data_IF_037399282562
#
_entry.id   IF_037399282562
#
_cell.length_a   1.000
_cell.length_b   1.000
_cell.length_c   1.000
_cell.angle_alpha   90.00
_cell.angle_beta   90.00
_cell.angle_gamma   90.00
#
_symmetry.space_group_name_H-M   'P 1'
#
loop_
_entity.id
_entity.type
_entity.pdbx_description
1 polymer ?
#
# COMPACT_ATOMS: atom_id res chain seq x y z
N UNK A 1 13.98 10.60 5.04
CA UNK A 1 13.10 9.47 5.60
C UNK A 1 13.01 9.50 6.76
N UNK A 2 12.06 7.99 7.45
CA UNK A 2 12.31 7.95 9.08
C UNK A 2 11.44 6.53 8.40
N UNK A 3 12.43 5.71 9.55
CA UNK A 3 12.30 4.32 9.75
C UNK A 3 11.49 4.60 11.68
N UNK A 4 10.39 3.71 11.67
CA UNK A 4 9.23 3.90 12.69
C UNK A 4 9.32 2.61 13.26
N UNK A 5 9.58 1.96 14.54
CA UNK A 5 8.92 0.44 15.09
C UNK A 5 7.99 0.54 15.66
N UNK A 6 7.21 -0.13 15.84
CA UNK A 6 5.67 -0.14 16.53
C UNK A 6 5.96 -1.63 17.32
N UNK A 7 5.20 -1.70 18.64
CA UNK A 7 4.51 -2.46 19.49
C UNK A 7 3.44 -3.16 18.72
N UNK A 8 3.44 -4.81 19.40
CA UNK A 8 2.07 -5.39 18.58
C UNK A 8 1.26 -4.82 19.23
N UNK A 9 1.07 -4.46 20.57
CA UNK A 9 -0.32 -4.32 21.16
C UNK A 9 -0.86 -2.51 20.58
N UNK A 10 0.38 -1.66 20.04
CA UNK A 10 0.39 -0.25 19.21
C UNK A 10 -1.02 -0.56 17.76
N UNK A 11 -0.50 -1.51 16.98
CA UNK A 11 -0.89 -2.06 16.22
C UNK A 11 -2.43 -3.05 15.98
N UNK A 12 -2.38 -3.63 16.74
CA UNK A 12 -3.67 -4.53 17.12
C UNK A 12 -5.11 -3.66 16.86
N UNK A 13 -5.14 -2.68 17.37
CA UNK A 13 -6.51 -1.78 17.42
C UNK A 13 -6.71 -1.18 16.07
N UNK A 14 -6.03 -0.97 15.34
CA UNK A 14 -5.66 -0.56 13.73
C UNK A 14 -6.39 -2.39 12.49
N UNK A 15 -6.19 -3.37 13.40
CA UNK A 15 -6.65 -4.45 12.85
C UNK A 15 -7.91 -4.72 12.09
N UNK A 16 -7.82 -4.43 10.54
CA UNK A 16 -9.19 -4.91 10.35
C UNK A 16 -9.79 -7.04 9.93
N UNK A 17 -10.36 -6.76 11.38
CA UNK A 17 -10.51 -8.33 11.85
C UNK A 17 -11.72 -8.88 10.38
N UNK A 18 -12.41 -8.23 9.58
CA UNK A 18 -13.34 -8.57 8.21
C UNK A 18 -12.33 -9.34 7.18
N UNK A 19 -10.95 -8.89 6.82
CA UNK A 19 -10.31 -9.59 6.12
C UNK A 19 -9.44 -10.63 6.75
N UNK A 20 -9.56 -11.22 7.92
CA UNK A 20 -8.67 -12.19 8.98
C UNK A 20 -10.24 -12.73 8.94
N UNK A 21 -11.24 -13.15 8.98
CA UNK A 21 -12.15 -13.93 8.80
C UNK A 21 -12.31 -14.29 7.29
N UNK A 22 -12.23 -13.40 5.93
CA UNK A 22 -12.37 -13.72 4.82
C UNK A 22 -11.09 -14.86 4.97
N UNK A 23 -10.35 -14.62 5.00
CA UNK A 23 -9.24 -15.72 4.93
C UNK A 23 -8.98 -17.22 5.68
N UNK A 24 -9.85 -16.82 6.71
CA UNK A 24 -10.20 -18.33 7.34
C UNK A 24 -11.48 -18.86 6.80
N UNK A 25 -12.53 -18.30 5.76
CA UNK A 25 -13.69 -18.61 5.70
C UNK A 25 -14.52 -18.64 6.22
N UNK A 26 -14.75 -17.40 7.21
CA UNK A 26 -15.88 -17.07 7.95
C UNK A 26 -16.66 -16.31 7.62
N UNK A 27 -16.32 -15.37 6.20
CA UNK A 27 -17.31 -14.67 5.81
C UNK A 27 -18.90 -15.46 5.74
N UNK A 28 -20.00 -14.83 6.98
CA UNK A 28 -20.86 -14.83 6.70
C UNK A 28 -21.84 -15.96 7.66
N UNK A 29 -20.40 -16.61 8.48
CA UNK A 29 -20.47 -17.50 9.95
C UNK A 29 -21.03 -17.02 10.79
N UNK A 30 -21.82 -17.55 12.11
CA UNK A 30 -22.19 -16.68 13.18
C UNK A 30 -20.96 -16.38 13.97
N UNK A 31 -21.65 -15.18 14.56
CA UNK A 31 -20.21 -14.35 15.51
C UNK A 31 -19.72 -15.47 16.50
N UNK A 32 -20.36 -15.98 17.09
CA UNK A 32 -19.40 -17.05 18.31
C UNK A 32 -18.29 -17.92 17.47
N UNK A 33 -18.54 -18.03 16.62
CA UNK A 33 -17.39 -18.81 15.80
C UNK A 33 -16.33 -17.84 15.27
N UNK A 34 -16.63 -16.68 15.12
CA UNK A 34 -15.23 -15.52 14.66
C UNK A 34 -15.19 -15.38 15.83
N UNK A 35 -16.02 -15.21 17.04
CA UNK A 35 -15.17 -14.49 18.54
C UNK A 35 -14.01 -15.75 19.09
N UNK A 36 -14.42 -16.47 19.15
CA UNK A 36 -13.67 -18.22 19.80
C UNK A 36 -12.19 -17.89 18.66
N UNK A 37 -12.17 -17.72 17.27
CA UNK A 37 -11.39 -18.07 16.20
C UNK A 37 -10.46 -16.21 16.75
N UNK A 38 -11.19 -14.89 16.84
CA UNK A 38 -10.28 -13.99 16.67
C UNK A 38 -9.61 -14.19 18.45
N UNK A 39 -9.81 -14.80 19.30
CA UNK A 39 -9.80 -14.87 20.49
C UNK A 39 -8.03 -15.67 20.66
N UNK A 40 -8.21 -16.29 19.56
CA UNK A 40 -6.98 -17.80 19.96
C UNK A 40 -5.54 -16.84 18.77
N UNK A 41 -6.67 -16.09 17.76
CA UNK A 41 -5.63 -14.88 17.32
C UNK A 41 -4.46 -13.95 18.48
N UNK A 42 -5.92 -13.59 19.01
CA UNK A 42 -5.36 -12.58 20.15
C UNK A 42 -4.57 -12.98 21.05
N UNK A 43 -4.50 -14.11 21.69
CA UNK A 43 -3.82 -14.88 22.21
C UNK A 43 -2.30 -15.42 21.73
N UNK A 44 -2.71 -15.21 20.31
CA UNK A 44 -1.01 -15.56 19.77
C UNK A 44 -0.49 -13.98 19.35
N UNK A 45 -1.26 -13.13 19.21
CA UNK A 45 -0.76 -11.44 19.43
C UNK A 45 -0.02 -11.58 20.22
N UNK A 46 -0.59 -11.18 21.10
CA UNK A 46 -0.59 -11.06 23.05
C UNK A 46 1.03 -12.11 23.31
N UNK A 47 1.05 -13.24 22.62
CA UNK A 47 2.36 -14.16 22.95
C UNK A 47 3.87 -13.38 22.14
N UNK A 48 3.61 -12.98 21.06
CA UNK A 48 4.25 -11.96 20.74
C UNK A 48 4.95 -10.55 20.78
N UNK A 49 4.42 -10.00 22.08
CA UNK A 49 4.63 -8.40 22.26
C UNK A 49 5.65 -8.45 23.38
N UNK A 50 6.79 -7.81 22.92
CA UNK A 50 8.09 -7.59 23.22
C UNK A 50 9.27 -8.32 22.60
N UNK A 51 8.64 -9.39 21.97
CA UNK A 51 9.68 -10.26 20.96
C UNK A 51 9.55 -9.77 20.02
N UNK A 52 8.53 -9.35 19.16
CA UNK A 52 8.33 -9.11 17.94
C UNK A 52 7.30 -7.87 17.35
N UNK A 53 8.08 -7.22 16.48
CA UNK A 53 7.43 -5.89 16.49
C UNK A 53 7.12 -5.66 14.81
N UNK A 54 6.36 -4.48 14.54
CA UNK A 54 6.02 -4.28 13.02
C UNK A 54 6.91 -3.08 12.57
N UNK A 55 7.26 -2.36 11.21
CA UNK A 55 8.25 -1.56 11.25
C UNK A 55 7.90 -0.65 9.94
N UNK A 56 7.92 0.49 9.68
CA UNK A 56 7.96 1.41 8.74
C UNK A 56 8.52 1.84 7.98
N UNK A 57 8.95 2.56 6.87
CA UNK A 57 9.42 2.95 6.68
C UNK A 57 8.55 4.29 6.01
N UNK A 58 9.10 5.70 5.92
CA UNK A 58 8.59 6.54 4.84
C UNK A 58 9.29 7.63 4.40
N UNK A 59 8.93 7.75 3.76
CA UNK A 59 9.66 9.53 3.33
C UNK A 59 8.60 10.57 2.71
N UNK A 60 8.46 11.73 2.67
CA UNK A 60 8.04 13.07 2.43
C UNK A 60 8.63 13.47 1.41
N UNK A 61 7.83 13.81 0.11
CA UNK A 61 8.85 14.05 -1.12
C UNK A 61 8.03 15.22 -1.75
N UNK A 62 9.07 16.36 -2.46
CA UNK A 62 8.30 17.09 -3.25
C UNK A 62 8.38 16.64 -4.13
N UNK A 63 6.72 16.95 -4.88
CA UNK A 63 6.77 16.59 -6.18
C UNK A 63 5.65 17.35 -6.55
N UNK A 64 5.93 17.12 -7.86
CA UNK A 64 4.77 17.69 -9.27
C UNK A 64 4.28 16.92 -10.01
N UNK A 65 3.24 17.09 -11.02
CA UNK A 65 3.14 16.09 -11.74
C UNK A 65 3.45 16.79 -12.96
N UNK A 66 3.72 15.93 -14.29
CA UNK A 66 3.77 16.26 -15.79
C UNK A 66 3.42 15.08 -16.32
N UNK A 67 2.23 15.27 -17.30
CA UNK A 67 1.41 13.95 -17.93
C UNK A 67 1.24 13.27 -17.20
N UNK A 68 1.28 12.00 -17.56
CA UNK A 68 0.54 11.26 -16.46
C UNK A 68 1.87 10.46 -15.34
N UNK A 69 3.28 11.26 -15.04
CA UNK A 69 4.07 11.26 -14.07
C UNK A 69 4.02 11.77 -13.07
N UNK A 70 4.98 11.34 -11.74
CA UNK A 70 4.45 11.84 -10.81
C UNK A 70 6.47 12.37 -10.65
N UNK A 71 7.46 13.64 -10.92
CA UNK A 71 8.48 14.18 -11.11
C UNK A 71 8.50 14.18 -9.19
N UNK A 72 9.79 13.50 -8.82
CA UNK A 72 9.98 13.76 -7.39
C UNK A 72 11.47 14.39 -8.19
N UNK A 73 11.89 15.76 -7.69
CA UNK A 73 13.01 16.76 -8.50
C UNK A 73 14.24 16.69 -7.43
N UNK A 74 14.03 16.37 -6.35
CA UNK A 74 15.03 17.10 -5.30
C UNK A 74 15.76 15.37 -5.58
N UNK A 75 15.11 14.37 -6.33
CA UNK A 75 15.34 12.59 -6.11
C UNK A 75 16.02 12.28 -7.18
N UNK A 76 15.74 13.13 -8.34
CA UNK A 76 16.22 13.30 -9.88
C UNK A 76 15.30 11.47 -10.27
N UNK A 77 14.25 11.29 -10.28
CA UNK A 77 13.02 10.12 -10.02
C UNK A 77 11.67 10.73 -10.87
N UNK A 78 11.55 9.94 -11.90
CA UNK A 78 10.10 9.95 -12.09
C UNK A 78 9.31 9.01 -11.45
N UNK A 79 8.05 8.98 -11.24
CA UNK A 79 7.07 7.62 -10.97
C UNK A 79 6.45 7.43 -11.83
N UNK A 80 6.24 6.72 -12.99
CA UNK A 80 5.35 7.12 -14.11
C UNK A 80 4.04 6.45 -13.54
N UNK A 81 2.61 7.10 -13.81
CA UNK A 81 1.58 6.13 -13.98
C UNK A 81 0.62 6.06 -14.74
N UNK A 82 -0.61 5.53 -14.77
CA UNK A 82 -1.31 4.70 -15.60
C UNK A 82 -2.72 5.28 -15.63
N UNK A 83 -3.46 5.72 -16.65
CA UNK A 83 -4.43 6.37 -16.62
C UNK A 83 -5.58 5.73 -16.93
N UNK A 84 -6.69 5.33 -17.00
CA UNK A 84 -7.86 5.05 -17.42
C UNK A 84 -8.44 5.34 -18.76
N UNK A 85 -8.29 4.43 -19.59
CA UNK A 85 -8.94 4.66 -21.02
C UNK A 85 -10.54 4.48 -21.52
N UNK A 86 -11.00 4.11 -20.47
CA UNK A 86 -12.18 4.37 -20.69
C UNK A 86 -13.15 5.24 -19.01
N UNK A 87 -13.89 5.95 -18.82
CA UNK A 87 -14.32 6.88 -17.74
C UNK A 87 -15.18 5.64 -17.50
N UNK A 88 -15.48 5.89 -15.79
CA UNK A 88 -16.36 5.05 -14.72
C UNK A 88 -17.81 5.05 -15.05
N UNK A 89 -18.52 6.46 -15.53
CA UNK A 89 -19.62 6.81 -15.58
C UNK A 89 -19.73 8.13 -16.82
N UNK A 90 -20.32 7.91 -17.63
CA UNK A 90 -20.81 8.77 -18.71
C UNK A 90 -20.57 10.51 -18.00
N UNK A 91 -19.63 11.37 -18.57
CA UNK A 91 -19.34 12.43 -17.70
C UNK A 91 -17.78 12.46 -16.90
N UNK A 92 -17.74 11.02 -16.13
CA UNK A 92 -16.81 11.21 -15.27
C UNK A 92 -15.70 11.43 -16.24
N UNK A 93 -13.68 12.16 -15.71
CA UNK A 93 -13.27 11.91 -16.22
C UNK A 93 -12.44 10.78 -16.14
N UNK A 94 -11.40 10.16 -17.24
CA UNK A 94 -10.12 9.40 -17.12
C UNK A 94 -9.16 9.42 -15.62
N UNK A 95 -8.94 8.78 -14.96
CA UNK A 95 -8.00 9.01 -13.83
C UNK A 95 -7.47 8.94 -13.94
N UNK A 96 -6.44 9.36 -13.44
CA UNK A 96 -4.75 9.08 -13.38
C UNK A 96 -4.58 9.48 -11.97
N UNK A 97 -3.47 8.95 -11.38
CA UNK A 97 -3.21 9.51 -9.69
C UNK A 97 -2.34 10.15 -9.58
N UNK A 98 -1.33 10.62 -11.43
CA UNK A 98 -1.14 11.67 -11.27
C UNK A 98 -1.87 13.20 -11.28
N UNK A 99 -2.84 12.90 -11.37
CA UNK A 99 -3.82 14.12 -11.31
C UNK A 99 -4.44 14.60 -9.63
N UNK A 100 -4.21 14.09 -8.80
CA UNK A 100 -3.99 14.55 -7.28
C UNK A 100 -3.13 15.34 -7.03
N UNK A 101 -1.66 15.31 -7.68
CA UNK A 101 -0.42 16.39 -7.32
C UNK A 101 -0.83 17.43 -8.54
N UNK A 102 0.04 18.74 -7.81
CA UNK A 102 -0.13 20.02 -8.59
C UNK A 102 1.19 19.77 -9.92
N UNK A 103 0.41 19.99 -11.10
CA UNK A 103 1.32 19.99 -12.08
C UNK A 103 2.68 21.29 -11.94
N UNK A 104 3.60 20.65 -12.72
CA UNK A 104 5.05 21.40 -12.81
C UNK A 104 4.70 22.88 -12.94
N UNK A 105 4.25 22.70 -14.25
CA UNK A 105 3.76 24.24 -15.09
C UNK A 105 3.10 25.34 -14.10
N UNK A 106 2.05 24.77 -12.74
CA UNK A 106 1.92 25.55 -11.87
C UNK A 106 2.77 26.36 -11.10
N UNK A 107 4.37 26.28 -10.94
CA UNK A 107 5.02 26.90 -10.06
C UNK A 107 5.08 26.60 -9.12
N UNK A 108 4.31 26.17 -8.28
CA UNK A 108 4.12 25.64 -6.89
C UNK A 108 3.96 24.08 -6.96
N UNK A 109 5.17 24.44 -5.50
CA UNK A 109 5.56 22.97 -5.30
C UNK A 109 4.69 22.01 -4.70
N UNK A 110 4.27 20.21 -4.61
CA UNK A 110 2.92 20.25 -4.28
C UNK A 110 4.37 18.95 -3.12
N UNK A 111 3.42 17.82 -2.60
CA UNK A 111 4.57 16.69 -2.27
C UNK A 111 3.90 15.22 -2.28
N UNK A 112 4.55 14.60 -2.10
CA UNK A 112 4.01 12.87 -1.80
C UNK A 112 4.50 12.04 -1.04
N UNK A 113 3.15 11.52 -0.31
CA UNK A 113 4.62 10.52 0.74
C UNK A 113 4.80 8.73 -0.17
N UNK A 114 5.42 8.42 0.53
CA UNK A 114 6.06 7.17 -0.08
C UNK A 114 6.37 6.24 1.13
N UNK A 115 5.79 4.87 1.54
CA UNK A 115 6.07 4.23 2.05
C UNK A 115 6.12 3.15 1.95
N UNK A 116 6.46 1.97 2.93
CA UNK A 116 6.56 0.70 3.06
C UNK A 116 6.11 0.09 4.68
N UNK A 117 5.89 -0.69 4.76
CA UNK A 117 5.16 -1.33 6.03
C UNK A 117 5.83 -3.18 6.37
N UNK A 118 6.31 -3.73 7.30
CA UNK A 118 6.09 -4.85 7.42
C UNK A 118 6.27 -5.73 8.58
N UNK A 119 6.36 -6.61 9.02
CA UNK A 119 6.60 -7.23 9.98
C UNK A 119 8.01 -8.14 10.38
N UNK A 120 8.21 -8.16 11.56
CA UNK A 120 9.69 -9.15 11.88
C UNK A 120 9.52 -10.52 11.35
N UNK A 121 10.21 -10.43 9.73
CA UNK A 121 10.06 -11.51 8.77
C UNK A 121 10.93 -13.30 9.60
N UNK A 122 11.06 -13.18 10.84
CA UNK A 122 10.84 -14.13 11.79
C UNK A 122 9.75 -15.06 11.80
N UNK A 123 8.44 -14.44 12.04
CA UNK A 123 7.50 -14.74 12.48
C UNK A 123 6.70 -15.70 11.47
N UNK A 124 6.92 -15.36 10.35
CA UNK A 124 6.84 -16.15 8.87
C UNK A 124 7.51 -18.03 9.16
N UNK A 125 8.31 -18.04 9.69
CA UNK A 125 9.27 -19.40 9.81
C UNK A 125 8.80 -20.03 11.08
N UNK A 126 8.56 -19.63 12.49
CA UNK A 126 7.82 -19.82 13.76
C UNK A 126 7.12 -21.23 14.04
N UNK A 127 6.20 -21.44 13.19
CA UNK A 127 5.08 -22.39 13.42
C UNK A 127 4.87 -22.85 12.53
N UNK A 128 5.96 -23.53 11.26
CA UNK A 128 6.36 -24.57 10.22
C UNK A 128 5.91 -25.64 10.57
N UNK A 129 5.86 -26.30 11.87
CA UNK A 129 5.67 -27.66 12.21
C UNK A 129 4.39 -27.70 12.75
N UNK A 130 3.14 -26.70 12.50
CA UNK A 130 2.12 -27.11 12.78
C UNK A 130 1.09 -26.48 11.63
N UNK A 131 0.75 -26.76 11.21
CA UNK A 131 -0.07 -26.27 10.04
C UNK A 131 -1.20 -25.19 10.09
N UNK A 132 -1.45 -25.50 11.26
CA UNK A 132 -3.40 -24.05 11.80
C UNK A 132 -2.01 -23.07 12.27
N UNK A 133 -1.58 -23.37 13.17
CA UNK A 133 -0.60 -22.51 13.81
C UNK A 133 0.45 -21.57 12.83
N UNK A 134 0.65 -22.26 11.73
CA UNK A 134 1.37 -21.40 10.70
C UNK A 134 0.62 -20.69 10.01
N UNK A 135 -0.83 -20.95 9.82
CA UNK A 135 -1.97 -20.27 8.68
C UNK A 135 -2.45 -19.08 10.00
N UNK A 136 -2.27 -19.29 10.84
CA UNK A 136 -2.82 -18.41 11.62
C UNK A 136 -1.72 -17.00 12.03
N UNK A 137 -0.62 -17.43 11.95
CA UNK A 137 0.51 -16.92 12.13
C UNK A 137 0.82 -15.81 10.85
N UNK A 138 0.70 -16.82 9.82
CA UNK A 138 1.00 -15.94 8.03
C UNK A 138 -0.48 -14.76 8.17
N UNK A 139 -1.50 -15.47 8.37
CA UNK A 139 -2.72 -14.23 8.67
C UNK A 139 -2.49 -12.88 9.34
N UNK A 140 -1.97 -13.32 10.59
CA UNK A 140 -2.10 -12.43 11.46
C UNK A 140 -0.86 -11.28 10.85
N UNK A 141 0.36 -11.93 10.72
CA UNK A 141 1.02 -10.97 10.00
C UNK A 141 0.91 -10.22 8.76
N UNK A 142 0.02 -10.49 7.98
CA UNK A 142 -0.60 -9.99 6.87
C UNK A 142 -1.24 -8.71 7.63
N UNK A 143 -1.83 -9.42 8.47
CA UNK A 143 -3.06 -8.54 9.10
C UNK A 143 -2.27 -6.98 9.96
N UNK A 144 -1.49 -7.52 10.41
CA UNK A 144 -0.37 -6.05 11.18
C UNK A 144 0.54 -5.43 10.40
N UNK A 145 1.05 -6.37 9.08
CA UNK A 145 1.29 -5.00 8.43
C UNK A 145 0.62 -4.17 7.29
N UNK A 146 -1.00 -4.74 7.29
CA UNK A 146 -1.63 -3.66 6.64
C UNK A 146 -2.11 -2.89 7.93
N UNK A 147 -2.33 -3.35 8.97
CA UNK A 147 -2.71 -2.47 9.89
C UNK A 147 -1.55 -0.86 10.17
N UNK A 148 -0.45 -1.80 10.22
CA UNK A 148 0.71 -0.55 10.63
C UNK A 148 0.97 0.75 9.38
N UNK A 149 0.33 0.16 7.58
CA UNK A 149 0.43 1.45 6.90
C UNK A 149 -0.55 2.03 7.57
N UNK A 150 -2.10 1.44 8.07
CA UNK A 150 -3.01 2.46 9.07
C UNK A 150 -2.64 3.29 9.51
N UNK A 151 -2.11 2.73 10.83
CA UNK A 151 -1.44 3.58 11.80
C UNK A 151 -0.53 5.03 11.30
N UNK A 152 0.72 4.36 10.35
CA UNK A 152 1.48 5.10 9.96
C UNK A 152 0.55 6.11 9.04
N UNK A 153 -0.43 5.72 8.10
CA UNK A 153 -0.81 6.63 7.47
C UNK A 153 -2.01 7.84 8.63
N UNK A 154 -2.27 7.79 9.48
CA UNK A 154 -2.68 8.17 10.51
C UNK A 154 -1.98 9.33 11.21
N UNK A 155 -1.30 8.89 11.46
CA UNK A 155 0.33 9.57 11.99
C UNK A 155 0.64 10.72 10.75
N UNK A 156 0.74 10.34 9.38
CA UNK A 156 1.08 11.19 8.80
C UNK A 156 0.20 12.30 8.44
N UNK A 157 -1.06 12.13 8.15
CA UNK A 157 -2.19 12.94 8.28
C UNK A 157 -1.93 13.98 9.12
N UNK A 158 -2.11 13.27 10.34
CA UNK A 158 -2.09 14.37 11.88
C UNK A 158 -0.86 15.31 11.89
N UNK A 159 0.25 14.28 11.89
CA UNK A 159 1.67 15.36 12.50
C UNK A 159 2.33 15.31 11.95
N UNK A 160 3.16 13.96 10.99
CA UNK A 160 4.07 14.50 10.14
C UNK A 160 4.05 15.02 8.98
N UNK A 161 2.85 15.13 7.66
CA UNK A 161 2.08 15.79 6.78
C UNK A 161 1.38 16.69 7.24
N UNK A 162 0.41 16.47 8.41
CA UNK A 162 -0.04 17.60 9.44
C UNK A 162 -1.07 18.44 8.46
N UNK A 163 -1.90 17.42 7.20
CA UNK A 163 -2.64 18.83 7.05
C UNK A 163 -4.25 17.94 7.37
N UNK A 164 -4.03 17.86 8.58
CA UNK A 164 -5.48 16.86 9.28
C UNK A 164 -4.90 16.88 10.27
N UNK A 165 -4.40 18.15 11.17
CA UNK A 165 -4.24 18.32 12.67
C UNK A 165 -5.42 17.77 13.62
N UNK A 166 -6.52 18.37 13.20
CA UNK A 166 -7.76 18.32 14.22
C UNK A 166 -8.70 16.83 13.95
N UNK A 167 -7.92 15.46 13.25
CA UNK A 167 -8.84 14.21 13.15
C UNK A 167 -9.03 13.72 14.06
N UNK A 168 -10.15 13.61 14.25
CA UNK A 168 -10.80 12.57 15.35
C UNK A 168 -11.44 11.14 14.85
N UNK A 169 -10.83 10.36 14.45
CA UNK A 169 -11.33 9.03 13.88
C UNK A 169 -11.59 8.36 14.36
N UNK A 170 -12.77 7.43 15.02
CA UNK A 170 -12.73 5.89 15.32
C UNK A 170 -12.12 4.64 14.44
N UNK A 171 -11.68 3.62 14.65
CA UNK A 171 -10.73 2.70 14.19
C UNK A 171 -12.09 2.09 12.89
N UNK A 172 -13.19 2.02 12.82
CA UNK A 172 -14.23 2.17 12.25
C UNK A 172 -14.34 2.83 11.05
N UNK A 173 -13.92 4.36 11.37
CA UNK A 173 -14.13 5.40 10.41
C UNK A 173 -12.89 5.28 9.70
N UNK A 174 -11.83 5.08 10.49
CA UNK A 174 -10.86 4.84 9.60
C UNK A 174 -10.72 3.83 8.65
N UNK A 175 -11.66 2.41 8.65
CA UNK A 175 -11.49 1.29 8.19
C UNK A 175 -12.36 1.84 6.67
N UNK A 176 -13.43 3.10 6.92
CA UNK A 176 -14.36 3.20 5.88
C UNK A 176 -13.79 4.41 5.55
N UNK A 177 -12.74 4.60 5.35
CA UNK A 177 -11.73 5.91 4.90
C UNK A 177 -12.16 6.97 5.03
N UNK A 178 -12.83 7.06 6.19
CA UNK A 178 -13.70 8.33 6.25
C UNK A 178 -12.62 9.61 6.50
N UNK A 179 -11.43 9.73 6.16
CA UNK A 179 -9.66 10.68 6.62
C UNK A 179 -9.99 11.23 4.68
N UNK A 180 -9.20 12.13 4.73
CA UNK A 180 -8.68 13.09 3.30
C UNK A 180 -7.48 12.33 3.06
N UNK A 181 -7.27 12.40 1.82
CA UNK A 181 -6.41 11.23 1.24
C UNK A 181 -6.51 10.14 1.26
N UNK A 182 -5.58 9.64 -0.10
CA UNK A 182 -5.33 8.40 0.16
C UNK A 182 -4.02 7.69 0.16
N UNK A 183 -3.96 6.56 0.60
CA UNK A 183 -2.85 5.59 0.19
C UNK A 183 -2.61 3.97 -0.44
N UNK A 184 -2.52 5.06 -1.71
CA UNK A 184 -2.99 3.34 -2.88
C UNK A 184 -1.53 2.45 -2.58
N UNK A 185 -1.24 1.29 -2.92
CA UNK A 185 -0.64 0.49 -2.41
C UNK A 185 -0.33 -0.38 -3.82
N UNK A 186 1.31 -0.85 -3.79
CA UNK A 186 1.42 -1.23 -5.08
C UNK A 186 0.61 -2.69 -5.49
N UNK A 187 0.45 -3.13 -6.81
CA UNK A 187 -0.80 -3.83 -7.02
C UNK A 187 -1.91 -4.17 -6.82
N UNK A 188 -2.58 -3.15 -6.63
CA UNK A 188 -4.30 -2.76 -6.14
C UNK A 188 -4.74 -2.13 -7.74
N UNK A 189 -6.11 -1.88 -7.84
CA UNK A 189 -6.32 -1.80 -9.55
C UNK A 189 -6.31 -0.35 -9.64
N UNK A 190 -5.58 0.37 -8.90
CA UNK A 190 -5.17 2.18 -9.33
C UNK A 190 -3.95 2.02 -9.79
N UNK A 191 -3.11 1.32 -8.83
CA UNK A 191 -1.89 0.74 -9.26
C UNK A 191 -1.11 -0.44 -9.20
N UNK A 192 -1.50 -1.25 -10.42
CA UNK A 192 -1.12 -2.51 -10.52
C UNK A 192 0.40 -2.79 -10.57
N UNK A 193 1.03 -2.05 -11.62
CA UNK A 193 2.26 -2.96 -11.43
C UNK A 193 3.22 -2.96 -10.13
N UNK A 194 3.33 -4.10 -10.33
CA UNK A 194 4.41 -4.68 -9.05
C UNK A 194 5.62 -4.41 -9.12
N UNK A 195 6.46 -4.40 -10.40
CA UNK A 195 7.83 -3.86 -10.24
C UNK A 195 7.65 -2.34 -10.17
N UNK A 196 7.04 -1.45 -9.48
CA UNK A 196 7.52 -0.02 -8.92
C UNK A 196 7.78 -0.22 -7.85
N UNK A 197 8.02 -1.62 -7.15
CA UNK A 197 8.33 -1.37 -5.80
C UNK A 197 10.20 -1.07 -6.15
N UNK A 198 10.69 -1.53 -6.98
CA UNK A 198 11.87 -1.32 -7.58
C UNK A 198 12.04 0.61 -7.27
N UNK A 199 10.90 1.30 -7.60
CA UNK A 199 11.39 2.72 -7.78
C UNK A 199 11.28 2.76 -6.06
N UNK A 200 10.23 2.46 -5.57
CA UNK A 200 9.59 2.74 -3.84
C UNK A 200 10.81 2.39 -3.45
N UNK A 201 11.84 1.41 -3.72
CA UNK A 201 13.28 0.91 -2.87
C UNK A 201 13.88 1.85 -3.32
N UNK A 202 14.40 2.14 -4.29
CA UNK A 202 15.29 3.35 -4.75
C UNK A 202 15.60 4.52 -3.93
N UNK A 203 14.06 4.81 -3.18
CA UNK A 203 13.85 6.19 -2.55
C UNK A 203 14.00 6.35 -1.27
N UNK A 204 13.34 5.02 -0.37
CA UNK A 204 13.03 4.90 0.80
C UNK A 204 13.98 3.71 1.36
N UNK A 205 14.59 2.46 0.55
CA UNK A 205 15.41 2.05 1.21
C UNK A 205 14.67 0.85 1.81
N UNK A 206 13.86 -0.06 1.13
CA UNK A 206 13.43 -1.07 2.18
C UNK A 206 14.16 -2.12 2.80
N UNK A 207 15.23 -2.04 2.80
CA UNK A 207 16.29 -3.23 3.47
C UNK A 207 16.09 -2.62 4.82
N UNK A 208 15.97 -1.32 5.17
CA UNK A 208 16.49 -0.87 6.69
C UNK A 208 15.45 -1.48 7.25
N UNK A 209 14.12 -1.74 7.00
CA UNK A 209 12.82 -3.01 7.46
C UNK A 209 13.33 -4.21 7.53
N UNK A 210 14.25 -4.51 6.83
CA UNK A 210 14.32 -6.03 6.53
C UNK A 210 13.61 -6.78 5.33
N UNK A 211 13.24 -5.75 4.47
CA UNK A 211 12.62 -6.14 3.33
C UNK A 211 13.48 -5.98 1.85
N UNK A 212 13.50 -7.20 1.38
CA UNK A 212 13.92 -7.84 0.13
C UNK A 212 12.91 -7.81 -0.93
N UNK A 213 13.39 -7.36 -2.22
CA UNK A 213 12.90 -7.15 -3.25
C UNK A 213 12.96 -8.68 -4.58
N UNK A 214 12.23 -9.50 -4.44
CA UNK A 214 12.62 -10.54 -4.82
C UNK A 214 12.55 -10.07 -6.77
N UNK A 215 13.07 -10.85 -7.72
CA UNK A 215 13.67 -10.39 -9.31
C UNK A 215 12.50 -9.60 -10.35
N UNK A 216 11.54 -10.13 -9.67
CA UNK A 216 9.78 -9.65 -10.31
C UNK A 216 9.08 -8.24 -9.14
N UNK A 217 9.83 -8.08 -8.33
CA UNK A 217 9.36 -6.50 -7.61
C UNK A 217 8.28 -7.25 -6.29
N UNK A 218 8.57 -8.08 -5.89
CA UNK A 218 7.62 -8.95 -5.32
C UNK A 218 8.01 -8.54 -3.39
N UNK A 219 7.82 -8.19 -2.45
CA UNK A 219 8.62 -8.15 -1.21
C UNK A 219 8.69 -9.12 -0.72
N UNK A 220 9.37 -9.33 0.89
CA UNK A 220 10.00 -10.61 1.58
C UNK A 220 10.30 -9.60 2.57
N UNK A 221 9.71 -10.04 3.56
CA UNK A 221 8.62 -11.13 3.94
C UNK A 221 7.17 -10.54 3.06
N UNK A 222 6.35 -11.71 2.79
CA UNK A 222 5.37 -11.32 2.45
C UNK A 222 4.06 -10.70 3.00
N UNK A 223 4.34 -10.96 4.17
CA UNK A 223 3.26 -9.78 5.07
C UNK A 223 4.45 -8.17 5.06
N UNK A 224 4.62 -7.65 3.75
CA UNK A 224 4.44 -6.31 3.65
C UNK A 224 3.55 -5.25 2.78
N UNK A 225 3.72 -4.62 2.97
CA UNK A 225 3.11 -3.07 2.11
C UNK A 225 4.00 -2.11 1.97
N UNK A 226 3.56 -1.71 0.22
CA UNK A 226 4.10 -0.19 -0.16
C UNK A 226 3.40 0.16 -0.94
N UNK A 227 3.61 1.48 -0.83
CA UNK A 227 2.32 2.70 -1.11
C UNK A 227 2.91 4.18 -1.31
N UNK A 228 2.05 4.71 -2.11
CA UNK A 228 2.07 6.02 -2.06
C UNK A 228 0.78 6.78 -1.15
N UNK A 229 1.55 7.97 -0.55
CA UNK A 229 0.23 8.60 -0.10
C UNK A 229 -0.47 10.05 -0.78
N UNK A 230 -1.61 10.16 -1.03
CA UNK A 230 -1.89 11.36 -1.50
C UNK A 230 -2.65 12.37 -0.47
N UNK A 231 -2.54 13.50 -0.63
CA UNK A 231 -2.94 14.58 0.55
C UNK A 231 -4.55 15.22 -0.19
N UNK A 232 -4.57 15.15 -1.42
CA UNK A 232 -5.78 15.92 -2.19
C UNK A 232 -6.68 15.43 -2.02
N UNK A 233 -7.77 16.48 -1.58
CA UNK A 233 -9.24 16.50 -0.99
C UNK A 233 -10.04 15.95 -1.86
N UNK A 234 -9.82 15.49 -3.28
CA UNK A 234 -10.42 14.81 -4.16
C UNK A 234 -10.05 13.56 -4.72
N UNK A 235 -8.82 13.14 -3.70
CA UNK A 235 -7.94 11.67 -4.17
C UNK A 235 -8.93 11.11 -3.93
N UNK A 236 -9.06 9.77 -4.90
CA UNK A 236 -9.90 8.84 -4.36
C UNK A 236 -9.09 7.19 -5.44
N UNK A 237 -9.84 5.73 -4.72
CA UNK A 237 -9.21 4.97 -4.96
C UNK A 237 -10.37 4.63 -6.33
N UNK A 238 -9.69 4.54 -7.64
CA UNK A 238 -10.42 3.69 -8.70
C UNK A 238 -9.33 2.70 -9.21
N UNK A 239 -10.31 1.82 -10.42
CA UNK A 239 -10.42 0.68 -10.91
C UNK A 239 -9.23 1.10 -12.26
N UNK A 240 -8.14 1.04 -12.84
CA UNK A 240 -7.49 1.83 -14.22
C UNK A 240 -8.07 0.83 -15.46
N UNK A 241 -8.81 -0.13 -15.19
CA UNK A 241 -9.76 -0.81 -15.97
C UNK A 241 -8.47 -1.43 -17.05
N UNK A 242 -9.00 -1.50 -18.28
CA UNK A 242 -8.17 -2.12 -19.40
C UNK A 242 -7.62 -0.75 -19.78
N UNK A 243 -6.29 -1.39 -20.29
CA UNK A 243 -5.43 -0.28 -21.44
C UNK A 243 -5.00 -1.36 -22.85
N UNK A 244 -4.73 -0.16 -23.38
CA UNK A 244 -4.46 -0.31 -24.74
C UNK A 244 -3.16 -0.76 -25.30
N UNK A 245 -2.44 -0.88 -26.11
CA UNK A 245 -1.15 -1.53 -26.48
C UNK A 245 -0.40 -0.02 -26.67
N UNK A 246 -0.85 0.87 -27.25
CA UNK A 246 -0.31 2.50 -26.62
C UNK A 246 0.05 2.84 -25.87
N UNK A 247 -0.91 3.11 -25.12
CA UNK A 247 -0.47 3.12 -23.04
C UNK A 247 0.45 2.17 -22.47
N UNK A 248 0.29 0.66 -22.72
CA UNK A 248 1.46 -0.04 -22.68
C UNK A 248 3.07 0.39 -22.90
N UNK A 249 3.01 0.81 -24.10
CA UNK A 249 4.32 1.04 -25.15
C UNK A 249 5.12 2.19 -24.30
N UNK A 250 3.93 2.84 -24.42
CA UNK A 250 4.60 4.73 -23.60
C UNK A 250 4.68 4.62 -22.17
N UNK A 251 4.06 3.73 -21.93
CA UNK A 251 4.76 3.40 -20.14
C UNK A 251 5.70 2.68 -20.21
N UNK A 252 6.15 1.44 -20.85
CA UNK A 252 7.29 0.77 -20.29
C UNK A 252 8.15 1.85 -20.95
N UNK A 253 8.03 2.65 -21.93
CA UNK A 253 9.47 3.61 -22.30
C UNK A 253 9.36 4.85 -21.42
N UNK A 254 8.37 5.52 -20.34
CA UNK A 254 8.49 6.06 -19.34
C UNK A 254 9.31 5.21 -18.17
N UNK A 255 8.80 4.06 -18.16
CA UNK A 255 9.21 3.07 -17.11
C UNK A 255 11.09 2.87 -17.37
N UNK A 256 11.57 2.84 -18.81
CA UNK A 256 13.25 2.51 -18.80
C UNK A 256 12.73 1.17 -19.29
N UNK A 257 12.01 0.24 -19.48
CA UNK A 257 11.76 -1.02 -19.64
C UNK A 257 11.23 -1.77 -20.97
N UNK A 258 11.29 -2.74 -21.31
CA UNK A 258 11.36 -3.30 -22.34
C UNK A 258 9.69 -3.73 -21.96
N UNK A 259 8.93 -3.66 -23.49
CA UNK A 259 7.29 -3.49 -23.11
C UNK A 259 7.16 -4.92 -23.28
N UNK A 260 7.47 -6.39 -23.31
CA UNK A 260 7.61 -8.18 -22.73
C UNK A 260 6.99 -7.57 -22.01
N UNK A 261 8.44 -6.91 -20.51
CA UNK A 261 8.11 -7.12 -19.02
C UNK A 261 6.88 -6.81 -18.82
N UNK A 262 6.32 -5.54 -19.22
CA UNK A 262 5.44 -5.04 -18.59
C UNK A 262 4.08 -5.44 -18.99
N UNK A 263 4.32 -6.00 -20.17
CA UNK A 263 3.07 -7.00 -20.20
C UNK A 263 3.02 -8.21 -18.95
N UNK A 264 3.81 -8.77 -18.76
CA UNK A 264 3.56 -9.70 -17.62
C UNK A 264 3.28 -8.93 -16.21
N UNK A 265 3.82 -7.88 -16.24
CA UNK A 265 3.20 -6.98 -14.70
C UNK A 265 1.73 -6.27 -15.19
N UNK A 266 1.16 -6.37 -16.35
CA UNK A 266 0.28 -5.60 -16.24
C UNK A 266 -1.04 -6.66 -16.76
N UNK A 267 -0.40 -7.88 -16.94
CA UNK A 267 -1.36 -8.85 -17.82
C UNK A 267 -3.19 -8.71 -17.82
N UNK A 268 -2.98 -8.16 -16.39
CA UNK A 268 -4.63 -8.42 -15.78
C UNK A 268 -5.10 -6.98 -16.04
N UNK A 269 -4.57 -5.90 -16.81
CA UNK A 269 -5.73 -4.97 -17.22
C UNK A 269 -5.31 -4.88 -18.65
N UNK A 270 -4.08 -5.89 -19.29
CA UNK A 270 -4.54 -5.02 -21.01
C UNK A 270 -5.91 -5.67 -21.55
N UNK A 271 -6.41 -4.40 -22.27
CA UNK A 271 -7.38 -5.12 -23.32
C UNK A 271 -7.43 -6.64 -24.11
N UNK A 272 -7.80 -7.62 -24.18
CA UNK A 272 -7.64 -9.12 -24.51
C UNK A 272 -8.16 -8.73 -26.18
N UNK A 273 -7.36 -9.05 -26.90
CA UNK A 273 -7.24 -9.09 -28.47
C UNK A 273 -8.45 -10.29 -28.55
#
# INVERSE_FOLDING_TARGET
MRRIVYNVSEIEPYINWLYFYHAWGLSGKPREEKEKLKAEALDMLHSWEGEYHTYAVFGLFEANSEGDDIWLEGQKVRFPMLRQQHPAAQGEPNLCLADFIRPLDSGITDRLGIFCTTVDGGLEKKYRSDDYLNMMAQTLCDRLAEATAEKLHEEVRRSIWGYAPGEQLSIEDQHLERYQGIRPAIGYPSLPDTSANFIIDQLIDMSQVGIRLTTSGMMTPHASVSGLMFAHPKSRYFELGRIGDDQLRDYAQRRGVPVQAMKTYLQSSLIKK
#
